data_IF_462566765973
#
_entry.id   IF_462566765973
#
_cell.length_a   1.000
_cell.length_b   1.000
_cell.length_c   1.000
_cell.angle_alpha   90.00
_cell.angle_beta   90.00
_cell.angle_gamma   90.00
#
_symmetry.space_group_name_H-M   'P 1'
#
loop_
_entity.id
_entity.type
_entity.pdbx_description
1 polymer ?
#
# COMPACT_ATOMS: atom_id res chain seq x y z
N UNK A 1 1.84 -2.49 15.80
CA UNK A 1 2.24 -2.50 17.41
C UNK A 1 4.30 -2.82 17.28
N UNK A 2 4.96 -2.76 17.58
CA UNK A 2 6.57 -2.83 17.12
C UNK A 2 6.95 -2.32 16.57
N UNK A 3 8.20 -1.89 17.02
CA UNK A 3 9.53 -1.42 16.39
C UNK A 3 11.05 -1.87 15.85
N UNK A 4 11.77 -1.39 15.63
CA UNK A 4 13.50 -1.81 15.18
C UNK A 4 13.68 -2.51 16.35
N UNK A 5 13.65 -2.48 17.64
CA UNK A 5 13.89 -3.06 18.78
C UNK A 5 13.18 -4.48 19.01
N UNK A 6 11.75 -4.57 18.55
CA UNK A 6 11.15 -5.64 18.46
C UNK A 6 11.58 -6.66 17.53
N UNK A 7 11.68 -6.60 16.47
CA UNK A 7 12.77 -7.12 15.53
C UNK A 7 14.12 -7.82 15.96
N UNK A 8 15.13 -6.87 16.90
CA UNK A 8 16.22 -7.30 17.46
C UNK A 8 16.06 -8.13 18.61
N UNK A 9 15.26 -8.16 19.48
CA UNK A 9 14.30 -8.46 20.17
C UNK A 9 14.42 -10.00 20.16
N UNK A 10 13.68 -10.32 18.75
CA UNK A 10 13.22 -11.56 18.32
C UNK A 10 14.25 -12.05 17.56
N UNK A 11 14.54 -11.61 16.71
CA UNK A 11 16.36 -12.19 16.36
C UNK A 11 16.99 -12.74 17.27
N UNK A 12 16.98 -11.68 18.60
CA UNK A 12 18.03 -12.32 19.56
C UNK A 12 17.67 -13.74 20.87
N UNK A 13 16.42 -13.96 20.45
CA UNK A 13 15.67 -14.98 21.23
C UNK A 13 16.25 -16.29 21.36
N UNK A 14 16.61 -16.41 19.43
CA UNK A 14 17.40 -17.48 19.21
C UNK A 14 18.99 -17.56 19.21
N UNK A 15 19.55 -17.10 20.01
CA UNK A 15 20.87 -17.14 20.86
C UNK A 15 20.57 -17.11 21.93
N UNK A 16 19.94 -17.66 22.63
CA UNK A 16 20.12 -17.87 24.15
C UNK A 16 20.98 -17.39 25.01
N UNK A 17 20.86 -17.83 26.11
CA UNK A 17 21.77 -16.89 27.39
C UNK A 17 23.01 -16.83 27.10
N UNK A 18 23.91 -15.66 26.67
CA UNK A 18 25.37 -15.77 26.60
C UNK A 18 25.79 -15.27 25.48
N UNK A 19 25.37 -14.98 24.52
CA UNK A 19 25.93 -14.27 23.07
C UNK A 19 26.27 -12.93 22.87
N UNK A 20 27.65 -12.36 23.39
CA UNK A 20 27.50 -11.02 23.48
C UNK A 20 27.11 -10.48 22.17
N UNK A 21 26.45 -9.30 21.93
CA UNK A 21 26.28 -8.59 20.44
C UNK A 21 27.94 -8.17 19.56
N UNK A 22 27.91 -9.10 18.81
CA UNK A 22 29.07 -9.07 17.47
C UNK A 22 29.02 -7.41 16.94
N UNK A 23 27.52 -7.20 16.69
CA UNK A 23 26.83 -6.17 15.90
C UNK A 23 26.04 -5.39 16.41
N UNK A 24 25.63 -3.73 16.19
CA UNK A 24 24.55 -3.13 16.63
C UNK A 24 23.42 -3.44 16.03
N UNK A 25 22.71 -2.48 16.22
CA UNK A 25 20.86 -3.06 15.81
C UNK A 25 20.30 -3.16 14.62
N UNK A 26 21.06 -1.69 14.17
CA UNK A 26 21.15 -1.26 12.70
C UNK A 26 21.81 -2.31 11.84
N UNK A 27 22.83 -2.75 12.17
CA UNK A 27 23.54 -3.46 11.51
C UNK A 27 23.03 -5.14 11.39
N UNK A 28 22.44 -5.33 12.70
CA UNK A 28 21.93 -6.57 12.58
C UNK A 28 20.50 -6.59 11.87
N UNK A 29 20.08 -5.53 11.59
CA UNK A 29 18.72 -5.45 10.85
C UNK A 29 18.71 -5.56 9.18
N UNK A 30 19.93 -4.97 8.79
CA UNK A 30 20.56 -5.05 7.71
C UNK A 30 21.01 -6.20 7.01
N UNK A 31 21.50 -6.81 8.05
CA UNK A 31 22.04 -8.36 7.95
C UNK A 31 21.09 -9.19 7.59
N UNK A 32 20.01 -9.15 8.64
CA UNK A 32 18.51 -10.14 8.58
C UNK A 32 17.55 -9.83 6.89
N UNK A 33 18.03 -8.56 6.80
CA UNK A 33 17.30 -7.92 5.52
C UNK A 33 17.90 -8.95 3.95
N UNK A 34 19.34 -8.60 4.16
CA UNK A 34 20.48 -8.80 3.60
C UNK A 34 20.20 -10.58 3.03
N UNK A 35 19.97 -11.59 4.27
CA UNK A 35 20.01 -13.11 4.13
C UNK A 35 18.71 -13.11 3.87
N UNK A 36 17.84 -12.38 3.80
CA UNK A 36 16.21 -12.99 3.90
C UNK A 36 15.92 -14.03 5.12
N UNK A 37 16.16 -13.43 6.39
CA UNK A 37 15.53 -13.82 7.61
C UNK A 37 14.41 -12.58 8.00
N UNK A 38 12.98 -13.25 7.19
CA UNK A 38 11.88 -12.81 7.48
C UNK A 38 11.35 -12.75 8.77
N UNK A 39 11.12 -13.79 9.11
CA UNK A 39 10.65 -13.99 10.91
C UNK A 39 10.78 -13.27 11.76
N UNK A 40 12.21 -12.70 11.82
CA UNK A 40 12.05 -11.40 12.94
C UNK A 40 11.11 -10.02 12.94
N UNK A 41 10.99 -10.13 11.24
CA UNK A 41 10.08 -8.66 10.74
C UNK A 41 8.63 -9.13 11.27
N UNK A 42 8.02 -10.04 11.45
CA UNK A 42 6.71 -10.84 11.29
C UNK A 42 6.03 -10.11 12.86
N UNK A 43 7.21 -9.46 13.59
CA UNK A 43 6.84 -9.53 15.47
C UNK A 43 6.53 -7.66 15.11
N UNK A 44 6.05 -6.98 13.76
CA UNK A 44 5.77 -5.73 13.60
C UNK A 44 4.89 -5.85 12.63
N UNK A 45 3.47 -5.32 13.64
CA UNK A 45 2.78 -5.23 12.71
C UNK A 45 1.82 -3.16 12.25
N UNK A 46 1.63 -3.89 11.36
CA UNK A 46 0.91 -2.32 11.00
C UNK A 46 -0.90 -2.39 10.78
N UNK A 47 -1.11 -1.63 11.45
CA UNK A 47 -2.62 -0.85 11.10
C UNK A 47 -3.29 -0.12 10.44
N UNK A 48 -3.58 -0.19 8.89
CA UNK A 48 -3.81 1.03 8.13
C UNK A 48 -5.51 1.66 8.09
N UNK A 49 -5.79 2.68 8.10
CA UNK A 49 -7.25 3.07 7.63
C UNK A 49 -7.35 3.45 6.57
N UNK A 50 -7.41 2.08 5.09
CA UNK A 50 -7.23 2.98 4.31
C UNK A 50 -8.72 3.13 3.22
N UNK A 51 -8.83 4.35 2.69
CA UNK A 51 -9.85 4.48 1.37
C UNK A 51 -9.74 4.43 -0.02
N UNK A 52 -10.19 3.16 -0.33
CA UNK A 52 -10.03 3.03 -1.80
C UNK A 52 -10.95 3.01 -2.67
N UNK A 53 -10.72 3.23 -4.19
CA UNK A 53 -11.52 2.85 -5.33
C UNK A 53 -12.00 1.33 -5.11
N UNK A 54 -12.78 0.74 -5.54
CA UNK A 54 -13.28 -0.64 -5.19
C UNK A 54 -12.17 -1.38 -6.52
N UNK A 55 -11.81 -0.96 -7.32
CA UNK A 55 -10.88 -1.49 -8.16
C UNK A 55 -9.73 -2.13 -7.84
N UNK A 56 -9.33 -0.91 -7.26
CA UNK A 56 -7.84 -1.37 -6.09
C UNK A 56 -8.19 -2.01 -4.90
N UNK A 57 -9.44 -1.95 -4.55
CA UNK A 57 -10.06 -2.53 -2.92
C UNK A 57 -9.72 -4.11 -3.44
N UNK A 58 -10.22 -4.50 -4.68
CA UNK A 58 -10.13 -5.94 -5.34
C UNK A 58 -8.57 -6.49 -5.57
N UNK A 59 -7.81 -5.30 -5.52
CA UNK A 59 -5.92 -5.72 -5.89
C UNK A 59 -5.51 -6.23 -4.36
N UNK A 60 -6.10 -5.44 -3.11
CA UNK A 60 -5.46 -5.66 -1.99
C UNK A 60 -5.75 -6.67 -1.25
N UNK A 61 -6.83 -7.36 -1.59
CA UNK A 61 -7.22 -8.83 -1.08
C UNK A 61 -7.03 -9.48 -1.27
N UNK A 62 -6.08 -9.48 -2.71
CA UNK A 62 -5.31 -10.62 -3.28
C UNK A 62 -4.19 -10.78 -2.01
N UNK A 63 -3.86 -10.00 -1.43
CA UNK A 63 -2.52 -10.18 -0.06
C UNK A 63 -3.50 -10.88 1.08
N UNK A 64 -3.19 -12.00 0.93
CA UNK A 64 -3.76 -13.30 1.98
C UNK A 64 -3.23 -13.41 3.27
N UNK A 65 -1.92 -12.99 3.41
CA UNK A 65 -1.50 -13.10 4.60
C UNK A 65 -1.70 -11.81 5.68
N UNK A 66 -2.71 -10.63 5.64
CA UNK A 66 -2.82 -9.76 6.11
C UNK A 66 -4.50 -9.36 6.29
N UNK A 67 -4.77 -9.40 7.22
CA UNK A 67 -6.41 -9.12 8.16
C UNK A 67 -6.88 -8.20 7.24
N UNK A 68 -8.42 -8.19 6.53
CA UNK A 68 -9.08 -6.70 5.90
C UNK A 68 -10.16 -6.68 6.62
N UNK A 69 -11.21 -5.65 7.15
CA UNK A 69 -11.98 -5.31 7.48
C UNK A 69 -12.38 -4.35 6.27
N UNK A 70 -13.75 -4.68 5.59
CA UNK A 70 -14.02 -3.34 4.54
C UNK A 70 -15.98 -3.41 5.04
N UNK A 71 -15.96 -1.66 4.83
CA UNK A 71 -17.35 -1.29 4.58
C UNK A 71 -17.94 -2.22 4.04
N UNK A 72 -19.23 -2.14 4.74
CA UNK A 72 -20.51 -3.87 3.61
C UNK A 72 -21.69 -2.78 2.91
N UNK A 73 -21.34 -2.52 2.03
CA UNK A 73 -22.33 -1.80 1.05
C UNK A 73 -24.27 -2.86 1.36
N UNK A 74 -24.16 -3.80 2.06
CA UNK A 74 -25.18 -4.91 2.29
C UNK A 74 -26.36 -4.46 3.73
N UNK A 75 -25.15 -3.47 4.49
CA UNK A 75 -25.83 -3.50 5.69
C UNK A 75 -25.82 -1.82 5.75
N UNK A 76 -25.11 -0.79 5.03
CA UNK A 76 -25.42 0.38 5.22
C UNK A 76 -25.09 1.22 3.88
N UNK A 77 -26.11 2.54 3.78
CA UNK A 77 -25.56 3.09 2.82
C UNK A 77 -24.52 3.55 2.10
N UNK A 78 -24.30 3.59 0.80
CA UNK A 78 -23.07 3.31 0.11
C UNK A 78 -22.89 5.15 -0.35
N UNK A 79 -22.14 5.84 0.48
CA UNK A 79 -21.87 7.49 -0.10
C UNK A 79 -21.73 7.71 -1.63
N UNK A 80 -22.58 8.41 -2.07
CA UNK A 80 -22.56 8.66 -3.62
C UNK A 80 -21.03 9.74 -4.16
N UNK A 81 -19.83 8.99 -3.84
CA UNK A 81 -18.69 9.14 -4.56
C UNK A 81 -17.71 8.27 -5.17
N UNK A 82 -17.71 8.80 -6.37
CA UNK A 82 -16.63 7.83 -7.34
C UNK A 82 -15.04 8.44 -7.52
N UNK A 83 -14.19 7.92 -7.54
CA UNK A 83 -12.78 8.11 -7.71
C UNK A 83 -12.91 8.82 -9.46
N UNK A 84 -12.59 9.48 -10.16
CA UNK A 84 -12.39 10.08 -10.81
C UNK A 84 -10.81 10.26 -11.61
N UNK A 85 -9.91 9.82 -12.35
CA UNK A 85 -8.72 9.98 -12.70
C UNK A 85 -8.77 11.12 -13.23
N UNK A 86 -7.24 12.05 -13.32
CA UNK A 86 -7.02 13.37 -13.46
C UNK A 86 -6.72 12.82 -15.32
N UNK A 87 -6.98 13.55 -16.44
CA UNK A 87 -7.15 13.40 -17.68
C UNK A 87 -5.29 13.52 -18.25
N UNK A 88 -4.72 13.51 -17.05
CA UNK A 88 -3.33 13.39 -17.68
C UNK A 88 -2.39 12.06 -16.85
N UNK A 89 -3.78 11.40 -16.45
CA UNK A 89 -3.45 10.12 -15.66
C UNK A 89 -3.70 9.05 -16.58
N UNK A 90 -4.80 9.58 -17.80
CA UNK A 90 -5.49 8.39 -18.64
C UNK A 90 -4.38 8.11 -20.07
N UNK A 91 -4.21 7.44 -19.84
CA UNK A 91 -3.19 6.39 -21.14
C UNK A 91 -3.45 5.30 -21.78
N UNK A 92 -3.19 5.25 -23.49
CA UNK A 92 -3.43 4.31 -24.32
C UNK A 92 -2.94 3.24 -23.22
N UNK A 93 -3.20 2.00 -23.40
CA UNK A 93 -2.68 0.49 -23.15
C UNK A 93 -1.50 0.18 -24.36
N UNK A 94 -0.52 -0.35 -23.41
CA UNK A 94 0.79 -0.87 -24.28
C UNK A 94 0.51 -1.78 -24.95
N UNK A 95 1.32 -1.41 -26.37
CA UNK A 95 0.82 -2.69 -27.27
C UNK A 95 1.46 -3.95 -26.82
N UNK A 96 2.84 -3.76 -26.16
CA UNK A 96 3.91 -5.13 -26.37
C UNK A 96 3.37 -5.74 -24.55
N UNK A 97 3.30 -4.69 -23.48
CA UNK A 97 3.23 -4.96 -21.95
C UNK A 97 1.61 -4.80 -21.97
N UNK A 98 0.67 -5.84 -21.89
CA UNK A 98 -0.55 -6.23 -21.25
C UNK A 98 -0.57 -5.57 -20.11
N UNK A 99 0.27 -5.36 -19.55
CA UNK A 99 0.03 -4.30 -17.67
C UNK A 99 0.17 -3.32 -17.93
N UNK A 100 0.98 -2.54 -19.02
CA UNK A 100 1.84 -1.21 -19.33
C UNK A 100 1.03 -0.58 -20.28
N UNK A 101 1.30 0.70 -20.07
CA UNK A 101 0.68 1.82 -20.48
C UNK A 101 1.89 2.67 -21.31
N UNK A 102 1.44 3.48 -22.25
CA UNK A 102 2.05 4.60 -23.41
C UNK A 102 2.09 5.77 -22.41
N UNK A 103 3.22 6.63 -22.72
CA UNK A 103 3.34 8.02 -22.29
C UNK A 103 2.87 8.71 -23.33
N UNK A 104 2.26 8.83 -23.97
CA UNK A 104 1.44 9.44 -25.25
C UNK A 104 0.37 10.33 -25.43
N UNK A 105 -0.33 10.39 -24.42
CA UNK A 105 -1.50 11.29 -24.38
C UNK A 105 -1.30 12.47 -23.71
N UNK A 106 -0.75 12.83 -23.36
CA UNK A 106 -0.48 14.41 -22.89
C UNK A 106 -0.85 15.38 -24.05
N UNK A 107 -0.22 14.71 -25.27
CA UNK A 107 -0.42 15.96 -26.08
C UNK A 107 -1.86 15.92 -26.63
N UNK A 108 -2.74 14.55 -26.45
CA UNK A 108 -4.15 14.97 -27.25
C UNK A 108 -5.32 16.14 -26.42
N UNK A 109 -4.81 15.38 -24.30
CA UNK A 109 -5.16 16.13 -23.55
C UNK A 109 -4.87 17.86 -23.78
N UNK A 110 -3.67 18.32 -23.85
CA UNK A 110 -2.98 20.00 -23.90
C UNK A 110 -4.03 20.46 -25.12
N UNK A 111 -4.56 20.07 -25.92
CA UNK A 111 -4.94 20.28 -27.45
C UNK A 111 -6.42 20.45 -27.22
N UNK A 112 -7.42 20.04 -26.37
CA UNK A 112 -8.57 20.20 -26.10
C UNK A 112 -9.10 21.57 -25.79
N UNK A 113 -9.79 22.19 -27.08
CA UNK A 113 -10.53 23.87 -26.37
C UNK A 113 -11.61 22.98 -25.15
N UNK A 114 -11.22 23.91 -24.36
CA UNK A 114 -12.25 24.18 -22.87
C UNK A 114 -11.92 23.72 -21.87
N UNK A 115 -11.69 24.62 -20.48
CA UNK A 115 -11.53 23.52 -19.55
C UNK A 115 -12.94 23.60 -18.50
N UNK A 116 -13.90 22.74 -19.10
CA UNK A 116 -14.74 22.50 -18.30
C UNK A 116 -15.17 20.82 -17.71
N UNK A 117 -13.89 20.53 -16.55
CA UNK A 117 -13.93 19.60 -16.01
C UNK A 117 -14.00 19.86 -14.39
N UNK A 118 -14.62 19.38 -13.56
CA UNK A 118 -14.94 19.84 -12.52
C UNK A 118 -13.83 20.12 -11.73
N UNK A 119 -13.21 21.80 -11.55
CA UNK A 119 -12.00 22.20 -10.91
C UNK A 119 -11.80 21.36 -9.50
N UNK A 120 -12.87 20.73 -8.91
CA UNK A 120 -12.35 19.97 -7.56
C UNK A 120 -11.14 18.58 -8.31
N UNK A 121 -9.86 19.22 -7.50
CA UNK A 121 -8.90 17.87 -7.62
C UNK A 121 -10.02 17.06 -6.96
N UNK A 122 -10.90 15.94 -6.72
CA UNK A 122 -11.43 15.16 -5.59
C UNK A 122 -9.99 14.92 -4.47
N UNK A 123 -9.67 15.79 -3.78
CA UNK A 123 -8.94 16.23 -2.68
C UNK A 123 -9.75 14.79 -1.79
N UNK A 124 -8.09 14.33 -1.72
CA UNK A 124 -8.81 13.05 -0.75
C UNK A 124 -8.82 12.96 0.35
N UNK A 125 -10.15 13.17 0.46
CA UNK A 125 -10.82 14.00 1.69
C UNK A 125 -11.61 12.57 2.18
N UNK A 126 -11.35 12.70 3.67
CA UNK A 126 -11.22 10.86 4.00
C UNK A 126 -13.43 10.51 4.04
N UNK A 127 -12.75 8.79 4.26
CA UNK A 127 -14.09 8.53 4.36
C UNK A 127 -14.45 7.33 3.17
N UNK A 128 -13.57 6.19 3.57
CA UNK A 128 -14.32 4.50 3.51
C UNK A 128 -12.52 4.10 3.97
N UNK A 129 -12.98 2.99 5.56
CA UNK A 129 -12.06 2.38 6.20
C UNK A 129 -11.71 0.81 5.91
N UNK A 130 -10.92 0.32 4.88
CA UNK A 130 -10.11 -0.86 5.36
C UNK A 130 -8.99 -0.90 6.21
N UNK A 131 -9.41 -1.51 7.36
CA UNK A 131 -8.59 -1.95 8.23
C UNK A 131 -7.44 -3.16 7.58
N UNK A 132 -6.32 -2.63 7.00
CA UNK A 132 -4.90 -3.69 6.69
C UNK A 132 -4.26 -3.73 7.74
N UNK A 133 -4.31 -5.17 8.59
CA UNK A 133 -3.47 -5.25 9.47
C UNK A 133 -2.20 -6.42 8.63
N UNK A 134 -1.53 -6.31 8.07
CA UNK A 134 -0.28 -6.80 7.45
C UNK A 134 0.92 -6.93 8.98
N UNK A 135 1.71 -8.35 9.30
CA UNK A 135 2.56 -8.66 9.97
C UNK A 135 3.65 -8.25 8.91
#
# INVERSE_FOLDING_TARGET
MGNDASIVQAARVSYGKGTKTVRGDKALISYLMRHAHTTPFEMVEFKFLMRLPLFIARQVIRHRTANVNEYSARYSEVPDRFWAPDLGAIAEQDTVNRQGRLDHLRELVESLPDRAGPRTPCAYLPGLAAVLVAP
#
